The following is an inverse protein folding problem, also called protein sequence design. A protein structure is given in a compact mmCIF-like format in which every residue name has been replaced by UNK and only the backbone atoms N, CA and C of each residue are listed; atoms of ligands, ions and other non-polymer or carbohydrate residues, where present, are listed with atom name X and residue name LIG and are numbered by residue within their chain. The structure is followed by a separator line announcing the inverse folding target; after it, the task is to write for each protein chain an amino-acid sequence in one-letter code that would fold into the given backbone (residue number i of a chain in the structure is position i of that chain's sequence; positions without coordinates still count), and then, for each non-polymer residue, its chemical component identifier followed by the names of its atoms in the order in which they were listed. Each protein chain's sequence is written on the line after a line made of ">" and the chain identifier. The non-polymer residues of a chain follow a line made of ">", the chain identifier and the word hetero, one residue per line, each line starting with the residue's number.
data_IF_600998268550
#
_entry.id   IF_600998268550
#
_cell.length_a   1.000
_cell.length_b   1.000
_cell.length_c   1.000
_cell.angle_alpha   90.00
_cell.angle_beta   90.00
_cell.angle_gamma   90.00
#
_symmetry.space_group_name_H-M   'P 1'
#
loop_
_entity.id
_entity.type
_entity.pdbx_description
1 polymer ?
#
# COMPACT_ATOMS: atom_id res chain seq x y z
N UNK A 1 -12.61 -14.17 -13.11
CA UNK A 1 -11.44 -13.01 -13.03
C UNK A 1 -11.36 -13.57 -11.25
N UNK A 2 -9.82 -14.05 -10.75
CA UNK A 2 -9.95 -13.70 -9.70
C UNK A 2 -8.89 -13.17 -9.19
N UNK A 3 -8.73 -12.79 -7.96
CA UNK A 3 -7.41 -12.13 -7.51
C UNK A 3 -7.79 -11.44 -5.84
N UNK A 4 -6.41 -11.00 -5.21
CA UNK A 4 -6.09 -11.03 -3.82
C UNK A 4 -6.53 -9.70 -3.53
N UNK A 5 -6.93 -9.21 -2.36
CA UNK A 5 -7.25 -7.86 -2.04
C UNK A 5 -6.77 -8.22 -0.66
N UNK A 6 -5.23 -7.40 -0.08
CA UNK A 6 -4.61 -7.39 1.31
C UNK A 6 -4.86 -5.65 1.57
N UNK A 7 -5.91 -5.74 2.84
CA UNK A 7 -6.23 -4.50 3.47
C UNK A 7 -5.64 -4.34 4.87
N UNK A 8 -4.53 -3.72 5.03
CA UNK A 8 -4.48 -3.29 6.42
C UNK A 8 -4.99 -1.72 7.07
N UNK A 9 -5.38 -1.35 8.05
CA UNK A 9 -4.83 -0.33 9.33
C UNK A 9 -3.87 -0.42 10.04
N UNK A 10 -2.95 0.03 9.86
CA UNK A 10 -1.90 0.01 10.77
C UNK A 10 -1.37 1.42 11.80
N UNK A 11 -1.40 1.51 13.35
CA UNK A 11 -1.38 2.20 14.09
C UNK A 11 -0.08 1.97 14.96
N UNK A 12 -0.13 3.79 15.43
CA UNK A 12 1.40 3.94 15.97
C UNK A 12 2.59 3.77 15.52
N UNK A 13 2.55 4.27 13.82
CA UNK A 13 3.68 3.87 13.51
C UNK A 13 4.68 4.98 13.80
N UNK A 14 4.83 5.24 14.84
CA UNK A 14 5.87 6.59 15.09
C UNK A 14 7.04 6.58 14.81
N UNK A 15 7.84 5.85 15.10
CA UNK A 15 9.20 5.20 13.97
C UNK A 15 9.32 5.67 12.87
N UNK A 16 8.10 5.29 11.82
CA UNK A 16 8.44 5.61 10.30
C UNK A 16 9.00 7.49 9.74
N UNK A 17 8.89 7.71 10.43
CA UNK A 17 9.96 9.15 9.97
C UNK A 17 9.52 9.79 8.90
N UNK A 18 10.09 9.62 8.32
CA UNK A 18 9.97 10.53 6.55
C UNK A 18 9.07 9.55 6.10
N UNK A 19 8.63 8.75 6.25
CA UNK A 19 7.64 7.24 4.97
C UNK A 19 6.22 7.70 5.56
N UNK A 20 6.09 8.61 6.54
CA UNK A 20 4.92 8.70 7.03
C UNK A 20 4.47 10.68 6.24
N UNK A 21 5.42 11.21 6.43
CA UNK A 21 5.65 12.67 5.94
C UNK A 21 5.93 13.33 4.68
N UNK A 22 7.13 12.61 4.35
CA UNK A 22 8.04 13.08 3.16
C UNK A 22 7.23 12.19 1.78
N UNK A 23 6.12 12.09 0.90
CA UNK A 23 5.91 11.88 -0.46
C UNK A 23 6.97 11.00 -1.33
N UNK A 24 8.49 11.56 -1.16
CA UNK A 24 9.26 10.93 -2.27
C UNK A 24 10.18 9.74 -1.41
N UNK A 25 10.20 9.96 -0.56
CA UNK A 25 10.44 8.46 0.53
C UNK A 25 9.83 7.24 0.42
N UNK A 26 7.77 7.95 0.40
CA UNK A 26 6.98 6.60 0.49
C UNK A 26 6.65 6.01 -1.02
N UNK A 27 6.93 7.15 -1.79
CA UNK A 27 6.95 6.49 -3.06
C UNK A 27 7.92 5.95 -3.85
N UNK A 28 9.38 5.95 -2.71
CA UNK A 28 10.39 5.50 -3.45
C UNK A 28 10.26 3.83 -2.50
N UNK A 29 9.82 3.56 -1.60
CA UNK A 29 9.76 2.40 -0.93
C UNK A 29 8.27 1.66 -1.68
N UNK A 30 7.26 2.54 -2.16
CA UNK A 30 6.25 1.62 -2.59
C UNK A 30 6.76 0.86 -3.91
N UNK A 31 7.33 1.41 -4.67
CA UNK A 31 7.61 1.41 -5.98
C UNK A 31 8.84 -0.03 -6.17
N UNK A 32 9.84 0.59 -5.03
CA UNK A 32 10.76 -0.76 -4.85
C UNK A 32 10.24 -1.69 -4.65
N UNK A 33 9.23 -1.58 -3.47
CA UNK A 33 8.86 -3.21 -3.27
C UNK A 33 7.89 -3.89 -3.96
N UNK A 34 6.90 -3.22 -4.97
CA UNK A 34 6.38 -3.78 -6.41
C UNK A 34 7.83 -4.51 -7.10
N UNK A 35 8.49 -3.73 -7.57
CA UNK A 35 9.53 -4.40 -8.08
C UNK A 35 9.98 -5.66 -7.75
N UNK A 36 10.92 -5.62 -6.26
CA UNK A 36 11.40 -6.30 -5.76
C UNK A 36 10.33 -7.77 -5.58
N UNK A 37 9.15 -7.39 -5.17
CA UNK A 37 8.16 -8.52 -4.98
C UNK A 37 7.89 -9.44 -6.78
N UNK A 38 8.62 -9.01 -7.61
CA UNK A 38 8.60 -9.11 -8.89
C UNK A 38 6.90 -8.41 -9.43
N UNK A 39 6.15 -7.89 -9.40
CA UNK A 39 5.37 -7.22 -9.61
C UNK A 39 5.14 -5.76 -10.56
N UNK A 40 5.01 -5.44 -11.89
CA UNK A 40 5.30 -4.56 -12.83
C UNK A 40 4.04 -3.38 -12.37
N UNK A 41 4.97 -2.11 -11.76
CA UNK A 41 4.37 -0.81 -11.94
C UNK A 41 4.33 -0.47 -13.00
N UNK A 42 3.11 0.31 -13.79
CA UNK A 42 2.52 1.00 -14.92
C UNK A 42 3.00 2.44 -14.55
N UNK A 43 2.78 2.66 -13.17
CA UNK A 43 2.95 4.43 -12.55
C UNK A 43 2.94 4.40 -11.33
N UNK A 44 3.18 5.69 -10.88
CA UNK A 44 2.50 6.21 -9.57
C UNK A 44 2.33 7.22 -9.42
N UNK A 45 1.39 7.84 -8.34
CA UNK A 45 1.03 8.97 -8.11
C UNK A 45 0.75 8.92 -6.79
N UNK A 46 1.62 10.41 -6.02
CA UNK A 46 1.82 10.69 -4.56
C UNK A 46 1.91 12.20 -4.16
N UNK A 47 0.44 12.32 -3.51
CA UNK A 47 0.39 13.69 -3.32
C UNK A 47 0.89 13.88 -2.02
N UNK A 48 1.56 15.10 -1.74
CA UNK A 48 1.97 15.54 -0.41
C UNK A 48 0.64 16.81 0.13
N UNK A 49 0.63 16.36 1.35
CA UNK A 49 -0.40 17.35 2.22
C UNK A 49 0.88 17.92 2.79
N UNK A 50 0.20 19.33 3.13
CA UNK A 50 0.67 20.05 3.93
C UNK A 50 -0.47 20.81 4.97
N UNK A 51 0.46 21.02 6.17
CA UNK A 51 -0.32 21.86 7.29
C UNK A 51 -0.72 23.36 6.72
N UNK A 52 -1.77 23.67 6.42
CA UNK A 52 -1.80 25.52 5.84
C UNK A 52 -1.63 26.24 6.70
N UNK A 53 -1.76 26.15 8.35
CA UNK A 53 -0.97 27.10 9.29
C UNK A 53 0.21 27.16 9.49
N UNK A 54 1.21 26.05 9.01
CA UNK A 54 2.82 26.02 9.16
C UNK A 54 3.41 25.98 7.78
N UNK A 55 2.89 25.21 6.43
CA UNK A 55 3.05 24.45 5.96
C UNK A 55 4.28 23.56 5.45
N UNK A 56 4.30 22.80 6.68
CA UNK A 56 5.16 21.47 6.97
C UNK A 56 4.15 20.53 6.31
N UNK A 57 4.97 19.29 6.27
CA UNK A 57 4.69 18.28 5.52
C UNK A 57 3.56 17.45 6.60
N UNK A 58 2.41 17.56 6.36
CA UNK A 58 1.42 16.85 6.80
C UNK A 58 0.97 15.19 6.96
N UNK A 59 0.80 14.87 5.79
CA UNK A 59 0.46 12.90 5.21
C UNK A 59 0.74 12.91 3.85
N UNK A 60 0.40 12.01 3.38
CA UNK A 60 1.03 11.28 2.30
C UNK A 60 -0.63 10.47 1.48
N UNK A 61 -0.86 10.76 0.48
CA UNK A 61 -2.01 9.60 0.01
C UNK A 61 -1.22 9.47 -1.95
N UNK A 62 -0.89 8.16 -1.66
CA UNK A 62 -0.32 7.31 -2.30
C UNK A 62 -1.04 6.38 -2.95
N UNK A 63 -0.31 6.07 -4.72
CA UNK A 63 -0.58 4.81 -5.56
C UNK A 63 0.34 4.59 -6.86
N UNK A 64 0.71 2.87 -6.47
CA UNK A 64 1.00 2.20 -7.31
C UNK A 64 0.18 1.99 -8.40
N UNK A 65 0.23 1.93 -9.87
CA UNK A 65 -0.73 1.03 -10.44
C UNK A 65 0.37 0.28 -10.84
N UNK A 66 -0.28 -0.84 -11.48
CA UNK A 66 0.07 -2.41 -11.10
C UNK A 66 -0.49 -2.83 -12.89
N UNK A 67 0.52 -3.21 -13.05
CA UNK A 67 -0.47 -4.24 -15.03
C UNK A 67 -1.25 -5.41 -14.33
N UNK A 68 -1.01 -5.57 -13.09
CA UNK A 68 -2.36 -6.26 -12.53
C UNK A 68 -3.44 -5.52 -11.50
N UNK A 69 -3.61 -4.16 -11.22
CA UNK A 69 -4.62 -3.56 -10.38
C UNK A 69 -3.81 -2.59 -9.61
N UNK A 70 -3.23 -2.48 -8.40
CA UNK A 70 -2.82 -1.35 -7.30
C UNK A 70 -2.25 -1.68 -6.08
N UNK A 71 -1.60 -1.36 -5.89
CA UNK A 71 -1.00 -0.72 -3.89
C UNK A 71 -1.79 0.86 -3.95
N UNK A 72 -2.58 1.39 -2.88
CA UNK A 72 -2.81 2.43 -2.44
C UNK A 72 -2.28 2.66 -0.87
N UNK A 73 -1.96 3.70 -0.53
CA UNK A 73 -1.37 4.17 1.21
C UNK A 73 -2.09 5.14 1.20
N UNK A 74 -2.21 5.54 2.45
CA UNK A 74 -2.57 6.81 3.40
C UNK A 74 -1.98 7.04 4.69
N UNK A 75 -1.34 8.10 5.12
CA UNK A 75 -0.60 8.12 5.97
C UNK A 75 -1.66 9.67 6.62
N UNK A 76 -1.26 9.22 8.10
CA UNK A 76 -1.90 10.54 9.12
C UNK A 76 -0.75 10.44 10.61
N UNK A 77 0.16 11.65 10.14
CA UNK A 77 1.63 11.12 10.94
C UNK A 77 1.03 11.95 12.56
N UNK A 78 -0.29 12.87 12.28
CA UNK A 78 -0.85 13.41 14.11
C UNK A 78 -1.38 12.57 14.33
N UNK A 79 -1.81 10.51 14.07
CA UNK A 79 -2.38 10.01 14.88
C UNK A 79 -0.74 9.07 14.94
N UNK A 80 -0.56 8.54 14.10
CA UNK A 80 0.61 8.10 13.57
C UNK A 80 0.04 6.59 13.26
N UNK A 81 -1.21 6.85 11.79
CA UNK A 81 -1.74 5.76 11.55
C UNK A 81 -1.46 5.45 10.09
N UNK A 82 -1.94 4.31 9.66
CA UNK A 82 -1.70 4.45 7.95
C UNK A 82 -2.06 3.56 7.58
N UNK A 83 -2.90 3.31 6.32
CA UNK A 83 -4.18 2.22 5.79
C UNK A 83 -3.21 2.07 4.64
N UNK A 84 -3.45 0.81 4.23
CA UNK A 84 -2.51 0.09 3.18
C UNK A 84 -3.21 -1.12 2.44
N UNK A 85 -3.38 -0.65 0.90
CA UNK A 85 -4.64 -1.68 0.46
C UNK A 85 -3.05 -2.41 -0.80
N UNK A 86 -3.00 -3.56 -0.90
CA UNK A 86 -2.25 -4.37 -2.10
C UNK A 86 -3.14 -5.12 -2.69
N UNK A 87 -4.16 -4.85 -3.74
CA UNK A 87 -4.60 -5.70 -4.43
C UNK A 87 -3.76 -5.79 -6.34
N UNK A 88 -4.01 -7.34 -6.11
CA UNK A 88 -3.98 -8.04 -7.50
C UNK A 88 -4.64 -8.72 -7.69
N UNK A 89 -4.70 -9.20 -9.03
CA UNK A 89 -5.53 -9.75 -10.36
C UNK A 89 -4.37 -11.01 -10.51
N UNK A 90 -5.07 -12.14 -10.45
CA UNK A 90 -4.49 -13.52 -11.17
C UNK A 90 -4.67 -13.64 -12.30
N UNK A 91 -4.88 -12.96 -12.78
CA UNK A 91 -5.36 -12.98 -14.87
C UNK A 91 -4.31 -13.94 -15.37
N UNK A 92 -2.99 -12.96 -15.56
CA UNK A 92 -2.13 -13.82 -16.25
C UNK A 92 -0.94 -15.04 -15.14
N UNK A 93 -1.10 -15.08 -14.04
CA UNK A 93 -0.07 -16.13 -13.05
C UNK A 93 -0.94 -15.72 -11.45
N UNK A 94 -0.48 -16.70 -10.87
CA UNK A 94 -0.91 -16.40 -9.22
C UNK A 94 0.17 -15.44 -8.87
N UNK A 95 -0.14 -14.03 -8.55
CA UNK A 95 0.52 -13.39 -7.87
C UNK A 95 0.38 -12.92 -6.15
N UNK A 96 -0.41 -14.21 -5.70
CA UNK A 96 -0.77 -13.79 -4.20
C UNK A 96 0.09 -14.11 -3.34
N UNK A 97 1.11 -14.29 -3.54
CA UNK A 97 2.33 -14.90 -3.19
C UNK A 97 3.48 -13.14 -3.09
N UNK A 98 3.32 -12.71 -4.40
CA UNK A 98 3.91 -10.86 -4.45
C UNK A 98 3.32 -10.05 -3.81
N UNK A 99 2.15 -10.02 -3.67
CA UNK A 99 0.94 -9.51 -2.74
C UNK A 99 1.21 -9.04 -1.65
N UNK A 100 1.15 -10.67 -1.40
CA UNK A 100 1.93 -10.79 0.55
C UNK A 100 3.24 -10.46 1.20
N UNK A 101 4.39 -10.15 -0.07
CA UNK A 101 5.77 -9.85 0.16
C UNK A 101 5.50 -7.74 0.06
N UNK A 102 4.69 -7.65 -1.01
CA UNK A 102 4.39 -6.23 -0.79
C UNK A 102 3.86 -5.81 0.57
N UNK A 103 2.95 -6.66 0.46
CA UNK A 103 2.56 -5.98 2.09
C UNK A 103 2.89 -6.09 3.17
N UNK A 104 3.78 -7.15 3.46
CA UNK A 104 3.89 -7.67 4.87
C UNK A 104 5.96 -6.22 4.58
N UNK A 105 6.43 -6.17 3.69
CA UNK A 105 7.52 -5.38 3.97
C UNK A 105 6.83 -3.83 3.70
N UNK A 106 6.10 -2.88 3.61
CA UNK A 106 5.41 -2.35 3.84
C UNK A 106 4.89 -2.03 5.20
N UNK A 107 4.37 -2.92 5.60
CA UNK A 107 3.89 -3.20 7.09
C UNK A 107 5.32 -3.18 7.70
N UNK A 108 5.94 -4.00 7.44
CA UNK A 108 7.87 -3.91 8.30
C UNK A 108 8.68 -2.57 8.18
N UNK A 109 8.39 -1.77 7.14
CA UNK A 109 9.10 -0.92 6.92
C UNK A 109 7.83 0.32 7.91
N UNK A 110 6.79 0.48 7.88
CA UNK A 110 5.65 1.71 8.45
C UNK A 110 6.23 0.97 10.02
N UNK A 111 6.45 0.02 10.70
CA UNK A 111 6.62 -0.26 12.03
C UNK A 111 5.65 -0.10 13.13
N UNK A 112 4.50 -0.56 12.76
CA UNK A 112 3.17 -0.76 13.83
C UNK A 112 3.53 -1.26 14.75
N UNK A 113 2.73 -0.60 15.82
CA UNK A 113 2.81 -1.86 16.94
C UNK A 113 1.69 -2.37 17.29
N UNK A 114 0.63 -1.99 16.10
CA UNK A 114 -0.87 -2.44 16.30
C UNK A 114 -1.18 -2.72 14.91
N UNK A 115 -1.88 -3.75 14.30
CA UNK A 115 -2.54 -3.77 12.84
C UNK A 115 -3.51 -4.58 12.97
N UNK A 116 -4.50 -4.10 11.99
CA UNK A 116 -6.17 -4.63 11.87
C UNK A 116 -5.98 -5.35 10.31
N UNK A 117 -5.93 -6.62 9.85
CA UNK A 117 -5.75 -6.59 8.25
C UNK A 117 -7.04 -7.82 8.07
N UNK A 118 -7.38 -7.56 6.86
CA UNK A 118 -8.32 -7.87 6.09
C UNK A 118 -7.95 -8.62 4.77
N UNK A 119 -8.34 -9.94 4.30
CA UNK A 119 -8.01 -10.15 3.09
C UNK A 119 -9.24 -11.24 2.14
N UNK A 120 -9.79 -10.18 1.25
CA UNK A 120 -10.54 -10.11 0.16
C UNK A 120 -10.02 -10.77 -1.02
N UNK A 121 -10.87 -11.94 -1.46
CA UNK A 121 -10.97 -12.60 -2.49
C UNK A 121 -11.79 -11.81 -3.63
N UNK A 122 -11.15 -11.33 -5.02
CA UNK A 122 -11.89 -10.57 -5.74
C UNK A 122 -12.20 -11.26 -7.22
N UNK A 123 -13.81 -11.50 -7.24
CA UNK A 123 -13.90 -12.13 -8.55
C UNK A 123 -14.13 -13.22 -8.39
N UNK A 124 -15.54 -14.12 -8.14
CA UNK A 124 -15.76 -15.37 -8.54
C UNK A 124 -16.55 -15.07 -9.44
N UNK A 125 -16.74 -15.76 -11.01
CA UNK A 125 -18.11 -16.28 -11.51
C UNK A 125 -18.71 -17.15 -10.81
N UNK A 126 -19.92 -17.31 -10.64
CA UNK A 126 -20.67 -18.79 -10.00
C UNK A 126 -19.95 -20.18 -10.54
N UNK A 127 -19.85 -21.11 -10.62
CA UNK A 127 -19.50 -22.32 -11.22
C UNK A 127 -21.13 -22.28 -12.10
N UNK A 128 -21.00 -22.46 -13.43
CA UNK A 128 -21.95 -22.95 -14.22
C UNK A 128 -22.71 -24.19 -13.75
N UNK A 129 -24.45 -23.86 -12.94
CA UNK A 129 -24.77 -25.36 -12.43
C UNK A 129 -25.53 -26.04 -13.51
#
# INVERSE_FOLDING_TARGET
>A
MNGLHLIADLYRCADAGKLMCECADLESLCVAECREAGLTPLGAYFYQFRDESTGEAAGVTGTVVLAESHLAIHTWPESGDVTLDVYVCNYSRDNSDRARRVFERVIAAMGPEDRVEHQVVRGRLPAEV
#
